data_IF_417254217425
#
_entry.id   IF_417254217425
#
_cell.length_a   1.000
_cell.length_b   1.000
_cell.length_c   1.000
_cell.angle_alpha   90.00
_cell.angle_beta   90.00
_cell.angle_gamma   90.00
#
_symmetry.space_group_name_H-M   'P 1'
#
loop_
_entity.id
_entity.type
_entity.pdbx_description
1 polymer ?
#
# COMPACT_ATOMS: atom_id res chain seq x y z
N UNK A 1 28.56 -1.68 66.26
CA UNK A 1 27.05 -1.67 66.35
C UNK A 1 26.84 -0.83 64.95
N UNK A 2 27.59 -0.30 64.06
CA UNK A 2 27.31 0.71 62.79
C UNK A 2 27.75 -0.03 61.43
N UNK A 3 28.48 -1.05 61.46
CA UNK A 3 29.16 -2.11 60.29
C UNK A 3 28.08 -3.20 59.64
N UNK A 4 26.77 -3.37 60.10
CA UNK A 4 26.05 -4.22 60.04
C UNK A 4 24.67 -3.52 59.09
N UNK A 5 24.79 -2.36 58.72
CA UNK A 5 23.56 -1.70 57.94
C UNK A 5 23.68 -1.58 56.87
N UNK A 6 24.85 -1.46 56.24
CA UNK A 6 25.45 -0.87 54.98
C UNK A 6 25.50 -2.40 54.08
N UNK A 7 25.38 -3.60 54.55
CA UNK A 7 25.25 -4.58 53.80
C UNK A 7 23.89 -4.75 52.43
N UNK A 8 22.77 -4.60 53.69
CA UNK A 8 21.72 -4.75 52.94
C UNK A 8 20.79 -3.46 51.62
N UNK A 9 21.72 -2.75 51.21
CA UNK A 9 21.10 -1.79 50.38
C UNK A 9 21.75 -1.81 48.89
N UNK A 10 22.76 -2.46 48.93
CA UNK A 10 23.77 -2.62 47.20
C UNK A 10 22.98 -3.84 47.13
N UNK A 11 22.31 -5.04 47.50
CA UNK A 11 21.75 -5.86 47.15
C UNK A 11 20.00 -5.55 46.07
N UNK A 12 19.52 -4.88 46.70
CA UNK A 12 18.41 -4.44 46.05
C UNK A 12 18.69 -3.37 44.76
N UNK A 13 18.88 -2.70 44.66
CA UNK A 13 19.99 -1.95 43.34
C UNK A 13 20.03 -2.62 42.59
N UNK A 14 20.85 -3.78 42.70
CA UNK A 14 21.43 -4.75 41.90
C UNK A 14 19.72 -5.62 41.15
N UNK A 15 19.63 -6.01 41.46
CA UNK A 15 18.36 -6.71 41.19
C UNK A 15 17.15 -5.69 40.64
N UNK A 16 17.10 -4.55 40.89
CA UNK A 16 16.26 -3.74 39.98
C UNK A 16 16.70 -3.26 39.20
N UNK A 17 18.39 -3.16 38.54
CA UNK A 17 18.16 -2.68 37.22
C UNK A 17 18.56 -3.89 36.33
N UNK A 18 18.05 -4.92 37.13
CA UNK A 18 18.68 -6.56 36.49
C UNK A 18 17.26 -6.62 35.80
N UNK A 19 16.48 -6.58 37.24
CA UNK A 19 15.10 -6.71 36.02
C UNK A 19 14.55 -5.65 35.21
N UNK A 20 14.80 -4.28 35.25
CA UNK A 20 15.17 -3.56 34.30
C UNK A 20 15.51 -3.38 32.90
N UNK A 21 16.90 -4.17 33.26
CA UNK A 21 16.97 -4.67 31.46
C UNK A 21 16.58 -5.99 31.14
N UNK A 22 15.42 -6.44 31.18
CA UNK A 22 14.67 -7.32 30.60
C UNK A 22 13.50 -6.90 30.31
N UNK A 23 12.89 -6.18 29.91
CA UNK A 23 12.05 -5.29 29.61
C UNK A 23 12.53 -4.72 28.15
N UNK A 24 12.78 -5.43 27.17
CA UNK A 24 13.19 -5.51 26.31
C UNK A 24 11.25 -5.31 25.99
N UNK A 25 11.02 -4.12 25.17
CA UNK A 25 9.90 -3.72 25.21
C UNK A 25 10.10 -4.52 23.48
N UNK A 26 10.13 -5.46 23.06
CA UNK A 26 10.25 -5.77 21.43
C UNK A 26 9.00 -4.95 20.55
N UNK A 27 9.60 -3.81 20.36
CA UNK A 27 9.07 -2.98 19.30
C UNK A 27 8.59 -3.68 18.35
N UNK A 28 7.58 -4.31 18.55
CA UNK A 28 6.71 -5.14 16.99
C UNK A 28 6.88 -3.96 15.82
N UNK A 29 7.57 -4.06 15.05
CA UNK A 29 8.40 -3.30 14.07
C UNK A 29 6.72 -3.68 13.58
N UNK A 30 5.78 -2.69 12.92
CA UNK A 30 4.51 -2.87 12.17
C UNK A 30 4.73 -2.67 10.65
N UNK A 31 4.14 -2.62 9.85
CA UNK A 31 4.07 -2.69 8.79
C UNK A 31 3.54 -0.82 8.86
N UNK A 32 4.17 0.25 7.97
CA UNK A 32 3.96 1.33 7.92
C UNK A 32 2.63 1.58 7.11
N UNK A 33 1.27 2.09 7.74
CA UNK A 33 0.37 2.14 7.44
C UNK A 33 -0.25 3.46 7.16
N UNK A 34 -0.59 4.19 5.91
CA UNK A 34 -0.88 5.97 5.92
C UNK A 34 -2.52 6.03 5.84
N UNK A 35 -2.96 6.19 6.27
CA UNK A 35 -4.06 6.46 6.01
C UNK A 35 -4.36 8.32 5.86
N UNK A 36 -5.16 8.75 4.86
CA UNK A 36 -5.34 9.74 4.37
C UNK A 36 -6.48 10.36 4.66
N UNK A 37 -7.51 9.68 5.39
CA UNK A 37 -8.91 10.05 6.00
C UNK A 37 -8.39 10.74 6.94
N UNK A 38 -7.10 10.47 8.08
CA UNK A 38 -7.08 11.02 9.20
C UNK A 38 -6.44 12.65 9.08
N UNK A 39 -6.72 13.44 8.25
CA UNK A 39 -5.91 14.90 7.78
C UNK A 39 -7.30 15.11 6.26
N UNK A 40 -7.76 16.11 6.63
CA UNK A 40 -8.80 16.82 5.68
C UNK A 40 -8.00 17.65 4.73
N UNK A 41 -8.33 17.25 3.78
CA UNK A 41 -7.99 17.70 1.82
C UNK A 41 -8.70 17.59 0.95
N UNK A 42 -8.40 17.97 -0.08
CA UNK A 42 -9.39 17.79 -1.77
C UNK A 42 -9.88 16.30 -1.85
N UNK A 43 -8.44 15.71 -1.37
CA UNK A 43 -9.00 13.95 -1.70
C UNK A 43 -10.07 13.51 -1.39
N UNK A 44 -10.85 13.84 0.18
CA UNK A 44 -12.03 13.68 1.01
C UNK A 44 -13.42 13.98 0.19
N UNK A 45 -13.51 14.79 -0.50
CA UNK A 45 -14.71 15.27 -1.79
C UNK A 45 -14.36 13.84 -2.83
N UNK A 46 -13.20 13.82 -3.46
CA UNK A 46 -13.36 13.00 -4.53
C UNK A 46 -13.76 11.49 -4.08
N UNK A 47 -12.89 11.04 -2.93
CA UNK A 47 -13.41 10.14 -1.77
C UNK A 47 -15.15 9.72 -1.67
N UNK A 48 -15.82 10.78 -1.64
CA UNK A 48 -17.10 11.44 -1.17
C UNK A 48 -17.95 10.74 -2.35
N UNK A 49 -17.40 11.08 -3.32
CA UNK A 49 -18.11 11.07 -4.82
C UNK A 49 -17.85 9.82 -5.23
N UNK A 50 -16.83 9.29 -5.21
CA UNK A 50 -16.97 7.93 -5.49
C UNK A 50 -17.64 6.80 -4.72
N UNK A 51 -17.94 7.07 -3.44
CA UNK A 51 -18.92 6.39 -2.30
C UNK A 51 -20.47 6.87 -2.89
N UNK A 52 -20.91 7.74 -3.35
CA UNK A 52 -22.11 8.24 -3.32
C UNK A 52 -23.04 7.65 -4.55
N UNK A 53 -23.64 6.86 -4.02
CA UNK A 53 -24.47 6.24 -4.91
C UNK A 53 -25.22 7.09 -5.89
N UNK A 54 -25.68 8.39 -5.92
CA UNK A 54 -26.12 9.38 -7.01
C UNK A 54 -25.08 9.72 -7.86
N UNK A 55 -23.59 9.91 -7.48
CA UNK A 55 -22.74 10.29 -8.28
C UNK A 55 -21.80 9.08 -9.03
N UNK A 56 -21.46 8.13 -8.15
CA UNK A 56 -20.92 7.07 -8.52
C UNK A 56 -21.14 5.93 -9.80
N UNK A 57 -22.20 6.32 -10.43
CA UNK A 57 -22.99 5.58 -11.73
C UNK A 57 -22.60 6.01 -12.49
N UNK A 58 -21.79 7.68 -13.03
CA UNK A 58 -21.03 7.92 -13.85
C UNK A 58 -19.61 7.77 -13.50
N UNK A 59 -19.77 6.71 -15.00
CA UNK A 59 -18.51 5.67 -15.11
C UNK A 59 -17.19 6.47 -14.99
N UNK A 60 -17.45 7.66 -16.25
CA UNK A 60 -15.87 8.82 -16.47
C UNK A 60 -15.90 9.70 -15.34
N UNK A 61 -16.79 10.04 -14.51
CA UNK A 61 -16.13 10.75 -13.23
C UNK A 61 -16.01 9.88 -12.06
N UNK A 62 -16.32 8.93 -11.94
CA UNK A 62 -15.91 7.54 -11.24
C UNK A 62 -14.07 7.03 -11.56
N UNK A 63 -14.20 7.21 -12.85
CA UNK A 63 -12.45 6.86 -13.24
C UNK A 63 -11.59 8.06 -13.32
N UNK A 64 -12.32 9.42 -13.21
CA UNK A 64 -11.34 10.98 -12.80
C UNK A 64 -11.14 10.76 -11.68
N UNK A 65 -11.99 10.42 -10.57
CA UNK A 65 -12.04 10.82 -9.09
C UNK A 65 -10.65 9.47 -8.74
N UNK A 66 -10.92 8.38 -9.23
CA UNK A 66 -10.06 7.62 -8.73
C UNK A 66 -8.69 8.00 -8.96
N UNK A 67 -8.49 8.31 -10.27
CA UNK A 67 -7.48 9.06 -11.28
C UNK A 67 -6.89 10.01 -10.02
N UNK A 68 -7.49 11.15 -9.85
CA UNK A 68 -7.16 12.20 -9.19
C UNK A 68 -6.62 11.78 -7.45
N UNK A 69 -7.35 10.94 -6.90
CA UNK A 69 -6.96 10.08 -6.20
C UNK A 69 -5.52 9.74 -5.91
N UNK A 70 -5.50 9.10 -7.08
CA UNK A 70 -3.82 8.45 -7.28
C UNK A 70 -2.74 9.71 -7.68
N UNK A 71 -2.85 10.68 -8.17
CA UNK A 71 -2.22 11.68 -8.21
C UNK A 71 -1.71 12.65 -7.09
N UNK A 72 -2.17 12.47 -6.07
CA UNK A 72 -2.67 13.05 -5.25
C UNK A 72 -2.03 12.09 -4.11
N UNK A 73 -1.88 10.89 -4.09
CA UNK A 73 -1.57 9.45 -3.16
C UNK A 73 0.05 9.52 -3.91
N UNK A 74 0.16 9.52 -5.33
CA UNK A 74 1.79 9.56 -5.76
C UNK A 74 2.59 10.91 -5.38
N UNK A 75 2.12 11.83 -5.30
CA UNK A 75 2.74 12.90 -4.67
C UNK A 75 3.20 12.95 -3.26
N UNK A 76 2.05 12.32 -2.25
CA UNK A 76 3.07 11.91 -1.02
C UNK A 76 3.44 11.14 -1.17
N UNK A 77 3.47 9.72 -1.63
CA UNK A 77 4.72 8.96 -1.58
C UNK A 77 5.91 9.18 -2.24
N UNK A 78 5.80 10.07 -2.90
CA UNK A 78 6.83 10.66 -3.79
C UNK A 78 8.01 11.21 -2.35
N UNK A 79 7.79 11.60 -1.41
CA UNK A 79 8.05 12.25 -0.14
C UNK A 79 8.89 10.88 0.19
N UNK A 80 8.84 9.98 0.17
CA UNK A 80 9.46 8.86 0.69
C UNK A 80 10.60 8.05 0.17
N UNK A 81 10.94 8.69 -1.59
CA UNK A 81 11.82 8.00 -2.64
C UNK A 81 13.26 8.76 -1.69
N UNK A 82 14.35 8.21 -2.59
CA UNK A 82 15.28 8.78 -2.44
C UNK A 82 15.78 10.11 -3.81
N UNK A 83 16.27 10.81 -2.94
CA UNK A 83 16.92 12.43 -4.07
C UNK A 83 18.14 12.40 -3.98
N UNK A 84 18.69 13.05 -4.91
CA UNK A 84 20.15 13.55 -5.37
C UNK A 84 20.57 14.69 -5.63
N UNK A 85 20.89 15.65 -5.58
CA UNK A 85 21.07 16.79 -6.26
C UNK A 85 21.69 17.01 -7.69
N UNK A 86 21.40 17.39 -8.66
CA UNK A 86 21.25 17.57 -10.15
C UNK A 86 21.46 19.32 -9.74
N UNK A 87 22.64 19.31 -11.20
CA UNK A 87 22.84 20.98 -11.66
C UNK A 87 21.95 21.19 -13.03
N UNK A 88 21.58 22.35 -13.13
CA UNK A 88 19.86 22.40 -13.78
C UNK A 88 20.72 23.38 -14.48
N UNK A 89 20.99 23.50 -16.07
CA UNK A 89 21.17 24.83 -16.60
C UNK A 89 19.69 25.44 -16.88
N UNK A 90 19.90 26.61 -16.52
CA UNK A 90 18.87 27.21 -16.69
C UNK A 90 19.31 28.60 -17.76
N UNK A 91 18.59 29.16 -17.88
CA UNK A 91 18.41 30.63 -19.12
C UNK A 91 19.66 31.54 -18.32
N UNK A 92 19.80 31.72 -17.22
CA UNK A 92 20.58 32.47 -16.17
C UNK A 92 21.35 32.21 -15.06
N UNK A 93 21.48 31.02 -15.41
CA UNK A 93 22.70 30.49 -14.38
C UNK A 93 22.26 29.08 -13.99
N UNK A 94 23.39 28.45 -13.40
CA UNK A 94 23.26 27.15 -12.80
C UNK A 94 22.42 26.59 -11.39
N UNK A 95 21.04 26.16 -11.41
CA UNK A 95 20.47 25.74 -10.41
C UNK A 95 20.59 24.46 -9.50
N UNK A 96 20.94 24.30 -8.55
CA UNK A 96 20.57 22.65 -7.96
C UNK A 96 19.65 22.55 -7.60
N UNK A 97 18.98 21.20 -7.82
CA UNK A 97 17.75 21.09 -7.68
C UNK A 97 17.99 19.54 -7.11
N UNK A 98 17.28 19.00 -6.17
CA UNK A 98 16.70 17.69 -5.65
C UNK A 98 15.89 17.00 -6.53
N UNK A 99 15.97 16.30 -6.93
CA UNK A 99 15.42 14.90 -7.92
C UNK A 99 15.27 14.09 -7.46
N UNK A 100 14.10 12.67 -7.64
CA UNK A 100 14.48 11.50 -7.08
C UNK A 100 14.92 10.79 -8.13
N UNK A 101 15.28 9.94 -7.37
CA UNK A 101 16.90 9.06 -8.10
C UNK A 101 16.21 7.64 -8.38
N UNK A 102 15.21 7.05 -7.27
CA UNK A 102 14.45 5.75 -7.81
C UNK A 102 13.88 5.40 -8.92
N UNK A 103 14.10 4.13 -9.72
CA UNK A 103 13.68 3.73 -10.28
C UNK A 103 12.02 3.19 -10.40
N UNK A 104 11.12 4.21 -10.37
CA UNK A 104 9.41 3.13 -9.69
C UNK A 104 8.69 2.39 -11.15
N UNK A 105 8.72 1.58 -10.85
CA UNK A 105 7.75 0.56 -11.32
C UNK A 105 6.37 0.44 -10.72
N UNK A 106 4.79 0.90 -11.75
CA UNK A 106 4.01 0.96 -11.49
C UNK A 106 3.19 -0.42 -11.69
N UNK A 107 2.64 -1.18 -10.53
CA UNK A 107 2.07 -2.83 -10.99
C UNK A 107 0.48 -2.49 -10.74
N UNK A 108 -0.53 -3.16 -11.26
CA UNK A 108 -1.50 -2.50 -11.08
C UNK A 108 -2.25 -4.64 -11.61
N UNK A 109 -3.50 -4.45 -10.67
CA UNK A 109 -3.92 -5.16 -10.82
C UNK A 109 -5.48 -5.55 -11.94
N UNK A 110 -5.22 -6.10 -12.71
CA UNK A 110 -6.99 -5.43 -13.86
C UNK A 110 -8.10 -6.41 -13.61
N UNK A 111 -8.92 -5.79 -13.58
CA UNK A 111 -9.81 -4.40 -14.22
C UNK A 111 -9.57 -3.42 -13.94
N UNK A 112 -9.34 -3.28 -12.12
CA UNK A 112 -10.27 -2.14 -11.57
C UNK A 112 -8.97 -1.16 -11.01
N UNK A 113 -7.93 -1.43 -11.27
CA UNK A 113 -6.79 -0.81 -10.85
C UNK A 113 -6.46 0.19 -12.16
N UNK A 114 -6.67 -0.10 -12.99
CA UNK A 114 -6.17 0.14 -13.99
C UNK A 114 -6.70 2.65 -14.18
N UNK A 115 -7.35 2.94 -13.33
CA UNK A 115 -7.48 4.46 -13.35
C UNK A 115 -6.97 4.53 -12.21
N UNK A 116 -6.27 4.33 -11.01
CA UNK A 116 -5.42 4.51 -9.95
C UNK A 116 -4.01 4.40 -10.62
N UNK A 117 -3.92 3.04 -11.36
CA UNK A 117 -2.15 3.40 -12.31
C UNK A 117 -2.15 4.64 -13.50
N UNK A 118 -3.53 4.68 -13.28
CA UNK A 118 -3.01 6.24 -14.54
C UNK A 118 -2.61 7.70 -13.93
N UNK A 119 -3.44 7.85 -12.56
CA UNK A 119 -2.86 8.74 -11.37
C UNK A 119 -1.62 9.29 -11.30
N UNK A 120 -1.41 7.94 -10.74
CA UNK A 120 0.41 7.44 -10.22
C UNK A 120 1.10 7.50 -11.68
N UNK A 121 1.11 7.23 -12.76
CA UNK A 121 1.95 7.20 -14.14
C UNK A 121 1.55 9.24 -14.61
N UNK A 122 0.67 9.84 -14.29
CA UNK A 122 0.91 11.27 -14.39
C UNK A 122 1.70 11.69 -13.68
N UNK A 123 2.18 11.25 -12.37
CA UNK A 123 3.54 11.92 -11.34
C UNK A 123 4.49 11.43 -11.49
N UNK A 124 4.64 9.92 -11.94
CA UNK A 124 5.81 9.44 -12.13
C UNK A 124 5.67 8.74 -13.82
N UNK A 125 5.97 9.85 -14.60
CA UNK A 125 5.98 9.57 -16.16
C UNK A 125 6.93 9.05 -16.85
N UNK A 126 7.95 8.54 -15.74
CA UNK A 126 9.34 7.92 -16.47
C UNK A 126 8.87 6.54 -16.14
N UNK A 127 8.59 6.08 -15.33
CA UNK A 127 8.16 4.93 -14.83
C UNK A 127 7.58 4.13 -15.52
N UNK A 128 8.25 2.38 -14.84
CA UNK A 128 8.51 1.10 -15.72
C UNK A 128 6.63 0.88 -15.38
N UNK A 129 5.85 0.49 -15.96
CA UNK A 129 4.53 -0.34 -16.10
C UNK A 129 4.25 -2.10 -15.67
N UNK A 130 3.97 -2.03 -15.08
CA UNK A 130 3.47 -3.54 -15.04
C UNK A 130 2.26 -4.19 -14.48
N UNK A 131 1.64 -4.94 -15.06
CA UNK A 131 -0.08 -5.86 -15.22
C UNK A 131 0.15 -7.03 -14.89
N UNK A 132 -1.05 -7.66 -14.00
CA UNK A 132 -1.30 -8.64 -13.86
C UNK A 132 -2.95 -8.76 -14.29
N UNK A 133 -3.06 -10.19 -14.23
CA UNK A 133 -4.46 -10.62 -14.40
C UNK A 133 -4.29 -11.97 -13.62
N UNK A 134 -4.87 -12.27 -12.30
CA UNK A 134 -4.96 -13.41 -12.11
C UNK A 134 -6.14 -13.47 -11.13
N UNK A 135 -6.88 -14.86 -11.08
CA UNK A 135 -8.00 -15.10 -10.00
C UNK A 135 -7.41 -16.37 -9.46
N UNK A 136 -8.46 -16.94 -8.32
CA UNK A 136 -8.44 -18.29 -7.78
C UNK A 136 -9.44 -19.42 -7.89
N UNK A 137 -8.83 -20.21 -7.97
CA UNK A 137 -9.73 -21.24 -8.52
C UNK A 137 -9.71 -22.77 -7.56
N UNK A 138 -10.60 -23.73 -7.84
CA UNK A 138 -10.42 -24.70 -6.94
C UNK A 138 -10.24 -25.96 -7.51
N UNK A 139 -9.05 -26.45 -7.27
CA UNK A 139 -8.11 -27.48 -7.91
C UNK A 139 -9.22 -28.64 -7.74
N UNK A 140 -9.83 -29.02 -6.81
CA UNK A 140 -10.76 -30.12 -6.34
C UNK A 140 -12.03 -29.81 -6.39
N UNK A 141 -13.23 -30.48 -6.65
CA UNK A 141 -14.82 -31.06 -6.67
C UNK A 141 -15.34 -30.87 -5.16
N UNK A 142 -14.43 -30.52 -4.76
CA UNK A 142 -15.05 -30.51 -3.40
C UNK A 142 -14.20 -29.34 -2.08
N UNK A 143 -13.71 -28.23 -3.25
CA UNK A 143 -13.56 -26.86 -3.05
C UNK A 143 -12.27 -26.53 -1.71
N UNK A 144 -11.79 -27.94 -1.68
CA UNK A 144 -10.83 -28.25 -0.39
C UNK A 144 -9.38 -27.37 -0.72
N UNK A 145 -8.79 -27.42 -2.09
CA UNK A 145 -7.50 -26.55 -2.55
C UNK A 145 -7.99 -25.54 -3.17
N UNK A 146 -7.25 -24.87 -3.12
CA UNK A 146 -7.25 -23.06 -3.80
C UNK A 146 -6.07 -22.97 -4.20
N UNK A 147 -5.55 -23.04 -5.70
CA UNK A 147 -4.90 -22.55 -6.52
C UNK A 147 -4.79 -21.25 -7.04
N UNK A 148 -4.09 -20.39 -7.34
CA UNK A 148 -4.03 -19.43 -8.06
C UNK A 148 -3.27 -19.59 -9.59
N UNK A 149 -4.61 -19.06 -10.61
CA UNK A 149 -4.12 -18.30 -12.13
C UNK A 149 -3.55 -17.83 -12.16
N UNK A 150 -2.67 -17.10 -12.76
CA UNK A 150 -2.33 -15.83 -13.54
C UNK A 150 -2.16 -16.05 -15.04
N UNK A 151 -3.57 -15.55 -15.55
CA UNK A 151 -3.51 -15.63 -16.79
C UNK A 151 -2.77 -14.76 -17.43
N UNK A 152 -2.48 -13.96 -17.18
CA UNK A 152 -1.47 -12.19 -17.56
C UNK A 152 -0.22 -11.75 -16.81
N UNK A 153 0.76 -11.31 -16.81
CA UNK A 153 1.93 -11.15 -16.61
C UNK A 153 2.91 -10.70 -17.45
N UNK A 154 2.89 -8.90 -17.39
CA UNK A 154 4.15 -7.81 -18.10
C UNK A 154 4.70 -7.24 -17.58
N UNK A 155 5.54 -7.03 -16.87
CA UNK A 155 6.55 -6.22 -16.44
C UNK A 155 8.02 -6.37 -16.44
N UNK A 156 8.44 -5.01 -16.43
CA UNK A 156 10.04 -5.12 -16.51
C UNK A 156 10.73 -5.71 -15.27
N UNK A 157 11.96 -5.88 -15.62
CA UNK A 157 12.49 -6.77 -14.32
C UNK A 157 12.41 -5.97 -13.54
N UNK A 158 11.86 -5.95 -12.24
CA UNK A 158 11.71 -5.54 -10.90
C UNK A 158 12.83 -5.41 -10.25
N UNK A 159 14.32 -5.89 -10.62
CA UNK A 159 15.56 -6.40 -9.14
C UNK A 159 15.71 -4.76 -8.85
N UNK A 160 15.85 -4.38 -7.62
CA UNK A 160 16.44 -3.29 -6.91
C UNK A 160 15.63 -2.01 -7.69
N UNK A 161 14.75 -1.96 -7.77
CA UNK A 161 13.44 -1.06 -8.00
C UNK A 161 12.59 -1.00 -7.31
N UNK A 162 11.69 0.08 -7.55
CA UNK A 162 10.63 0.70 -6.67
C UNK A 162 9.39 -0.13 -6.77
N UNK A 163 9.12 -1.15 -6.48
CA UNK A 163 7.80 -1.38 -6.88
C UNK A 163 6.64 -0.69 -6.14
N UNK A 164 5.33 -0.44 -7.31
CA UNK A 164 4.57 0.39 -6.62
C UNK A 164 3.13 -0.44 -6.66
N UNK A 165 2.26 -1.56 -6.14
CA UNK A 165 1.23 -2.14 -6.22
C UNK A 165 0.31 -0.94 -5.86
N UNK A 166 -0.93 -1.54 -7.13
CA UNK A 166 -2.21 -0.03 -7.23
C UNK A 166 -3.09 -0.68 -7.23
N UNK A 167 -4.34 -1.34 -6.33
CA UNK A 167 -5.64 -1.50 -6.49
C UNK A 167 -6.63 -0.84 -5.86
N UNK A 168 -7.32 -0.26 -6.48
CA UNK A 168 -8.60 0.45 -5.91
C UNK A 168 -8.68 -0.34 -4.70
N UNK A 169 -9.40 -1.24 -4.19
CA UNK A 169 -9.59 -1.52 -3.49
C UNK A 169 -8.97 -3.43 -2.62
N UNK A 170 -8.52 -2.70 -1.15
CA UNK A 170 -8.08 -4.19 -0.49
C UNK A 170 -8.53 -4.46 0.63
N UNK A 171 -9.87 -5.70 -0.10
CA UNK A 171 -10.82 -6.36 0.96
C UNK A 171 -10.27 -7.20 1.92
N UNK A 172 -10.25 -8.28 1.17
CA UNK A 172 -9.40 -9.17 2.16
C UNK A 172 -8.18 -9.38 2.22
N UNK A 173 -7.12 -8.51 1.25
CA UNK A 173 -5.71 -8.27 1.13
C UNK A 173 -5.49 -9.98 0.14
N UNK A 174 -6.25 -10.71 -0.40
CA UNK A 174 -5.58 -11.89 -0.93
C UNK A 174 -5.39 -11.69 -2.29
N UNK A 175 -6.13 -10.74 -3.24
CA UNK A 175 -5.50 -10.56 -4.34
C UNK A 175 -4.05 -9.76 -4.38
N UNK A 176 -3.73 -8.86 -3.55
CA UNK A 176 -2.75 -8.21 -3.10
C UNK A 176 -1.79 -9.05 -2.55
N UNK A 177 -1.43 -9.97 -2.22
CA UNK A 177 -0.99 -10.79 -1.76
C UNK A 177 -0.22 -11.94 -3.16
N UNK A 178 -1.61 -11.97 -3.87
CA UNK A 178 -1.61 -12.92 -5.55
C UNK A 178 -0.61 -12.08 -6.46
N UNK A 179 -0.81 -10.70 -6.50
CA UNK A 179 -0.33 -9.81 -7.29
C UNK A 179 1.16 -9.65 -6.80
N UNK A 180 1.40 -9.48 -5.63
CA UNK A 180 2.81 -9.61 -5.30
C UNK A 180 3.65 -11.33 -5.01
N UNK A 181 3.28 -12.41 -5.40
CA UNK A 181 3.61 -12.95 -5.22
C UNK A 181 4.01 -13.63 -6.98
N UNK A 182 3.06 -12.85 -7.80
CA UNK A 182 3.38 -12.65 -9.57
C UNK A 182 4.58 -12.06 -9.75
N UNK A 183 4.62 -10.89 -8.91
CA UNK A 183 5.36 -9.66 -9.86
C UNK A 183 7.04 -10.35 -9.47
N UNK A 184 6.97 -10.78 -7.80
CA UNK A 184 8.62 -11.10 -7.37
C UNK A 184 9.23 -12.26 -8.31
N UNK A 185 8.39 -12.93 -9.14
CA UNK A 185 8.81 -14.15 -10.44
C UNK A 185 9.76 -13.48 -10.98
N UNK A 186 9.86 -12.02 -11.19
CA UNK A 186 10.37 -11.02 -12.27
C UNK A 186 11.20 -10.71 -11.56
N UNK A 187 11.94 -10.63 -10.56
CA UNK A 187 12.74 -9.90 -9.75
C UNK A 187 12.52 -9.29 -8.53
N UNK A 188 13.31 -9.32 -7.58
CA UNK A 188 12.96 -8.51 -5.94
C UNK A 188 13.14 -7.25 -5.97
N UNK A 189 12.15 -6.39 -5.72
CA UNK A 189 12.32 -5.16 -6.10
C UNK A 189 13.63 -4.71 -4.44
N UNK A 190 13.76 -3.20 -4.89
CA UNK A 190 14.58 -3.09 -3.11
C UNK A 190 13.38 -2.55 -2.09
N UNK A 191 12.27 -1.53 -2.81
CA UNK A 191 11.26 -1.78 -1.63
C UNK A 191 10.14 -1.42 -2.76
N UNK A 192 9.18 -2.23 -1.80
CA UNK A 192 7.32 -2.36 -1.74
C UNK A 192 6.56 -1.02 -0.96
N UNK A 193 6.15 -0.37 -2.40
CA UNK A 193 5.10 0.41 -1.64
C UNK A 193 3.05 -0.06 -2.19
N UNK A 194 2.74 0.16 -1.20
CA UNK A 194 1.20 -0.27 -2.10
C UNK A 194 -0.48 0.64 -1.48
N UNK A 195 -0.81 0.68 -2.88
CA UNK A 195 -1.46 2.02 -2.65
C UNK A 195 -2.83 1.61 -3.07
N UNK A 196 -4.30 1.69 -2.65
CA UNK A 196 -5.55 1.50 -2.43
C UNK A 196 -6.43 2.46 -2.32
N UNK A 197 -7.06 2.68 -2.73
CA UNK A 197 -8.20 3.88 -2.34
C UNK A 197 -9.06 3.63 -0.94
N UNK A 198 -10.18 2.10 -1.12
CA UNK A 198 -10.49 1.91 -0.06
C UNK A 198 -10.09 0.51 0.62
N UNK A 199 -9.17 0.60 1.84
CA UNK A 199 -9.08 -0.79 2.70
C UNK A 199 -10.19 -1.01 3.50
N UNK A 200 -10.01 -2.38 3.73
CA UNK A 200 -11.02 -2.85 4.92
C UNK A 200 -9.59 -3.04 6.14
N UNK A 201 -9.88 -2.60 7.47
CA UNK A 201 -9.10 -3.16 8.88
C UNK A 201 -8.93 -5.21 8.24
N UNK A 202 -9.53 -5.70 8.28
CA UNK A 202 -9.21 -7.32 7.63
C UNK A 202 -8.17 -7.22 6.47
N UNK A 203 -7.82 -6.09 5.31
CA UNK A 203 -7.44 -6.15 4.57
C UNK A 203 -5.76 -5.83 4.96
N UNK A 204 -5.96 -4.49 6.09
CA UNK A 204 -5.36 -3.73 6.48
C UNK A 204 -3.69 -5.17 7.06
N UNK A 205 -4.91 -5.90 8.01
CA UNK A 205 -4.39 -6.65 9.77
C UNK A 205 -3.97 -8.21 8.26
N UNK A 206 -4.32 -8.59 6.83
CA UNK A 206 -3.75 -9.75 6.48
C UNK A 206 -2.55 -9.14 6.04
N UNK A 207 -2.11 -7.69 5.67
CA UNK A 207 -1.10 -7.08 4.54
C UNK A 207 -0.12 -6.91 5.84
N UNK A 208 -0.25 -6.71 7.09
CA UNK A 208 0.67 -6.70 8.00
C UNK A 208 1.34 -8.16 8.97
N UNK A 209 0.51 -8.86 8.04
CA UNK A 209 1.05 -10.38 9.09
C UNK A 209 1.89 -10.88 7.70
N UNK A 210 1.30 -10.34 6.65
CA UNK A 210 2.21 -10.55 5.30
C UNK A 210 3.63 -10.02 5.26
N UNK A 211 3.72 -8.65 5.76
CA UNK A 211 4.81 -7.98 5.59
C UNK A 211 4.85 -7.88 7.24
N UNK A 212 5.85 -8.47 7.93
CA UNK A 212 5.95 -7.97 9.04
C UNK A 212 7.29 -6.92 9.04
N UNK A 213 7.00 -6.10 9.03
CA UNK A 213 8.23 -4.63 9.41
C UNK A 213 8.17 -3.72 8.63
N UNK A 214 8.79 -2.78 8.84
CA UNK A 214 8.65 -1.18 7.90
C UNK A 214 9.14 -0.92 6.66
N UNK A 215 9.71 -2.44 5.92
CA UNK A 215 9.47 -2.33 4.61
C UNK A 215 8.96 -2.11 3.54
N UNK A 216 7.82 -2.21 3.69
CA UNK A 216 6.96 -1.91 3.03
C UNK A 216 5.67 -0.65 4.02
N UNK A 217 5.38 -0.19 3.05
CA UNK A 217 4.18 1.46 3.47
C UNK A 217 3.20 0.72 3.05
N UNK A 218 1.89 0.92 3.41
CA UNK A 218 0.37 0.82 2.92
C UNK A 218 -0.19 2.14 2.68
N UNK A 219 -0.99 2.81 1.65
CA UNK A 219 -1.12 3.75 2.01
C UNK A 219 -2.67 4.11 1.09
N UNK A 220 -3.58 4.51 1.81
CA UNK A 220 -4.83 4.04 1.95
C UNK A 220 -5.43 5.96 1.74
N UNK A 221 -6.99 6.11 0.95
CA UNK A 221 -7.63 6.97 0.50
C UNK A 221 -8.30 6.93 2.20
N UNK A 222 -8.99 5.85 2.70
CA UNK A 222 -9.98 5.45 3.55
C UNK A 222 -9.44 3.91 3.78
N UNK A 223 -10.01 4.05 5.39
CA UNK A 223 -10.00 2.51 5.87
C UNK A 223 -10.95 2.60 6.57
N UNK A 224 -11.92 1.30 6.12
CA UNK A 224 -13.16 0.92 6.58
C UNK A 224 -13.22 -0.63 7.56
N UNK A 225 -13.76 -0.05 8.35
CA UNK A 225 -14.09 -1.28 9.76
C UNK A 225 -14.62 -2.65 9.20
N UNK A 226 -15.54 -2.84 8.55
CA UNK A 226 -15.97 -3.95 8.33
C UNK A 226 -16.14 -4.77 6.89
N UNK A 227 -16.67 -5.79 6.36
CA UNK A 227 -16.78 -6.72 5.49
C UNK A 227 -17.77 -7.14 5.63
N UNK A 228 -19.14 -7.39 4.91
CA UNK A 228 -19.88 -8.35 4.40
C UNK A 228 -20.31 -9.45 4.23
N UNK A 229 -20.85 -10.29 4.07
CA UNK A 229 -20.68 -11.70 4.42
C UNK A 229 -19.89 -11.69 2.46
N UNK A 230 -20.27 -11.65 1.58
CA UNK A 230 -19.78 -11.30 0.05
C UNK A 230 -18.48 -11.14 0.06
N UNK A 231 -17.95 -10.41 0.93
CA UNK A 231 -16.15 -10.06 1.14
C UNK A 231 -16.26 -8.37 0.47
N UNK A 232 -17.60 -7.78 0.56
CA UNK A 232 -17.42 -6.36 0.26
C UNK A 232 -17.74 -5.73 1.54
N UNK A 233 -16.27 -4.34 1.33
CA UNK A 233 -16.22 -3.89 1.99
C UNK A 233 -17.46 -3.07 2.44
N UNK A 234 -17.50 -2.28 3.84
CA UNK A 234 -18.74 -1.79 4.17
C UNK A 234 -17.92 -0.63 4.94
N UNK A 235 -18.49 0.52 4.79
CA UNK A 235 -19.36 1.24 3.82
C UNK A 235 -19.02 1.30 2.29
N UNK A 236 -17.67 1.05 2.12
CA UNK A 236 -17.02 1.14 1.00
C UNK A 236 -17.56 1.71 -0.29
N UNK A 237 -17.74 1.38 -1.18
CA UNK A 237 -17.97 2.53 -2.28
C UNK A 237 -18.99 0.85 -3.23
N UNK A 238 -18.85 -0.63 -3.10
CA UNK A 238 -19.24 -1.43 -4.42
C UNK A 238 -18.10 -2.23 -5.12
N UNK A 239 -18.58 -1.95 -6.21
CA UNK A 239 -17.46 -3.25 -7.42
C UNK A 239 -16.97 -2.25 -8.00
N UNK A 240 -15.78 -1.66 -7.69
CA UNK A 240 -14.69 -0.88 -8.29
C UNK A 240 -14.68 -0.92 -10.00
N UNK A 241 -14.17 -2.20 -9.73
CA UNK A 241 -13.90 -2.69 -11.63
C UNK A 241 -15.79 -2.55 -12.46
N UNK A 242 -16.45 -2.90 -11.95
CA UNK A 242 -18.32 -2.74 -12.70
C UNK A 242 -18.35 -1.02 -12.83
N UNK A 243 -18.09 -0.42 -11.58
CA UNK A 243 -18.40 0.80 -11.47
C UNK A 243 -17.32 1.90 -12.48
N UNK A 244 -16.12 1.34 -12.80
CA UNK A 244 -14.98 1.68 -13.93
C UNK A 244 -15.66 1.63 -14.97
N UNK A 245 -15.89 0.15 -14.95
CA UNK A 245 -15.99 -0.60 -16.76
C UNK A 245 -17.24 -1.43 -17.55
N UNK A 246 -17.73 -1.28 -16.19
CA UNK A 246 -19.28 -1.82 -16.53
C UNK A 246 -19.04 -3.35 -15.83
N UNK A 247 -20.60 -3.71 -15.93
CA UNK A 247 -21.01 -5.48 -15.34
C UNK A 247 -20.37 -6.36 -15.42
N UNK A 248 -19.41 -7.47 -15.03
CA UNK A 248 -18.88 -8.38 -15.62
C UNK A 248 -19.69 -9.55 -16.19
N UNK A 249 -19.92 -10.26 -16.95
CA UNK A 249 -20.98 -11.40 -17.55
C UNK A 249 -20.54 -12.46 -16.93
#
# INVERSE_FOLDING_TARGET
EIAQCLVGSEMCIRDSICTLAYLHISTFIVMKVINFAETNSVLNQYVAEIRDVAVQGDRMRFRRNIERIGEIMAYEMSKELTYSVKQVQTPLGVASVSTPDDEVVIATVFRAGLPLHTGFLNMFDHAGNAFVSAYRYYKDKECRTVDVHIEYIATPDLSKKTLLIVDPMLATGESMELAWKAFVTKGMPAKLQIACVIASQQGVEHLEKLFPGDEVTLWCAAIDPEMNEHSYIVPGLGDAGDLAFGDKI
#
